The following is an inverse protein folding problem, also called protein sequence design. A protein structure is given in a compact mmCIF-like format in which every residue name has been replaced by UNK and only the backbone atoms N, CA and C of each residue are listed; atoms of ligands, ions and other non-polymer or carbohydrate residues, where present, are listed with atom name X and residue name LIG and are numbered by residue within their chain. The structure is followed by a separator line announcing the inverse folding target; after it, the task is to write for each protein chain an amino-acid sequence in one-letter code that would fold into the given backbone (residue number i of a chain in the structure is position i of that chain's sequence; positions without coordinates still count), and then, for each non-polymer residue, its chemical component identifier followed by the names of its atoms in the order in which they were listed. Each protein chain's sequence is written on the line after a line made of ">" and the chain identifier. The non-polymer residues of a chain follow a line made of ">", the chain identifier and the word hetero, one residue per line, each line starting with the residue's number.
data_IF_611416550826
#
_entry.id   IF_611416550826
#
_cell.length_a   1.000
_cell.length_b   1.000
_cell.length_c   1.000
_cell.angle_alpha   90.00
_cell.angle_beta   90.00
_cell.angle_gamma   90.00
#
_symmetry.space_group_name_H-M   'P 1'
#
loop_
_entity.id
_entity.type
_entity.pdbx_description
1 polymer ?
#
# COMPACT_ATOMS: atom_id res chain seq x y z
N UNK A 1 19.20 -5.12 -3.30
CA UNK A 1 20.83 -4.93 -4.09
C UNK A 1 21.54 -4.96 -2.43
N UNK A 2 22.85 -6.01 -3.03
CA UNK A 2 23.68 -6.18 -2.14
C UNK A 2 24.32 -5.44 -1.44
N UNK A 3 24.29 -3.96 -1.76
CA UNK A 3 25.34 -2.99 -1.54
C UNK A 3 24.65 -2.61 0.23
N UNK A 4 23.43 -2.80 0.37
CA UNK A 4 22.99 -2.16 1.78
C UNK A 4 23.64 -3.75 2.92
N UNK A 5 23.04 -5.06 2.13
CA UNK A 5 23.86 -5.93 2.86
C UNK A 5 25.32 -5.65 3.45
N UNK A 6 26.03 -5.12 2.70
CA UNK A 6 27.30 -5.19 2.88
C UNK A 6 27.66 -3.50 3.65
N UNK A 7 26.49 -3.13 4.03
CA UNK A 7 27.12 -1.79 5.09
C UNK A 7 27.39 -0.46 4.22
N UNK A 8 27.39 -0.43 2.79
CA UNK A 8 28.36 0.31 1.86
C UNK A 8 27.40 2.07 1.84
N UNK A 9 25.80 1.59 2.35
CA UNK A 9 24.89 2.32 2.17
C UNK A 9 25.06 3.35 3.61
N UNK A 10 24.28 5.01 3.75
CA UNK A 10 24.18 5.25 4.84
C UNK A 10 22.55 5.57 5.27
N UNK A 11 21.94 5.82 5.92
CA UNK A 11 20.64 6.24 6.48
C UNK A 11 19.98 7.22 5.59
N UNK A 12 20.88 8.18 5.02
CA UNK A 12 20.41 9.17 3.84
C UNK A 12 20.29 8.42 2.57
N UNK A 13 20.42 7.65 2.30
CA UNK A 13 20.42 6.85 0.86
C UNK A 13 18.90 6.50 0.72
N UNK A 14 18.21 6.60 -0.24
CA UNK A 14 16.83 6.51 -0.53
C UNK A 14 16.63 4.70 -0.63
N UNK A 15 18.04 3.81 -0.84
CA UNK A 15 18.07 2.66 -0.92
C UNK A 15 18.36 2.09 0.54
N UNK A 16 18.84 2.38 1.08
CA UNK A 16 19.08 2.19 2.50
C UNK A 16 17.61 1.16 3.23
N UNK A 17 18.19 0.38 4.26
CA UNK A 17 17.31 -0.24 4.50
C UNK A 17 17.92 -1.65 5.53
N UNK A 18 17.28 -0.82 7.50
CA UNK A 18 18.11 -1.74 8.18
C UNK A 18 17.70 -3.05 8.37
N UNK A 19 18.80 -4.03 7.83
CA UNK A 19 17.95 -5.53 7.53
C UNK A 19 18.35 -5.97 9.01
N UNK A 20 19.45 -5.70 10.11
CA UNK A 20 19.39 -6.22 11.36
C UNK A 20 17.90 -5.62 12.07
N UNK A 21 17.51 -4.49 12.13
CA UNK A 21 16.02 -4.32 12.96
C UNK A 21 15.00 -4.97 12.11
N UNK A 22 14.81 -5.10 10.89
CA UNK A 22 13.54 -5.90 10.28
C UNK A 22 13.56 -7.48 10.85
N UNK A 23 15.29 -7.97 10.72
CA UNK A 23 15.25 -9.48 10.79
C UNK A 23 15.02 -9.19 12.66
N UNK A 24 15.26 -8.67 13.46
CA UNK A 24 14.95 -9.16 14.94
C UNK A 24 13.34 -9.09 14.76
N UNK A 25 12.63 -7.80 14.23
CA UNK A 25 11.22 -7.98 13.88
C UNK A 25 10.38 -9.11 13.14
N UNK A 26 11.52 -10.34 13.31
CA UNK A 26 10.82 -11.26 12.48
C UNK A 26 10.35 -11.11 10.86
N UNK A 27 10.98 -10.13 10.08
CA UNK A 27 10.72 -9.87 9.37
C UNK A 27 12.00 -10.19 7.87
N UNK A 28 11.50 -11.36 7.09
CA UNK A 28 12.13 -11.53 5.51
C UNK A 28 12.24 -10.99 4.70
N UNK A 29 13.31 -10.53 3.95
CA UNK A 29 13.86 -9.24 3.50
C UNK A 29 14.19 -10.19 1.97
N UNK A 30 13.25 -10.20 0.68
CA UNK A 30 13.44 -10.80 -0.58
C UNK A 30 14.18 -9.57 -1.19
N UNK A 31 15.20 -9.38 -2.08
CA UNK A 31 15.62 -8.65 -2.87
C UNK A 31 15.62 -9.01 -4.33
N UNK A 32 15.56 -7.77 -4.79
CA UNK A 32 15.38 -7.69 -6.30
C UNK A 32 16.74 -7.37 -6.84
N UNK A 33 17.22 -7.69 -8.16
CA UNK A 33 18.89 -6.96 -8.67
C UNK A 33 18.22 -5.66 -9.30
N UNK A 34 16.88 -4.95 -9.71
CA UNK A 34 16.93 -3.84 -9.78
C UNK A 34 15.94 -3.15 -9.12
N UNK A 35 15.54 -1.90 -9.34
CA UNK A 35 14.26 -1.11 -8.93
C UNK A 35 13.13 -1.74 -10.26
N UNK A 36 11.95 -2.27 -9.62
CA UNK A 36 10.82 -2.14 -10.30
C UNK A 36 10.18 -1.77 -10.43
N UNK A 37 8.95 -1.20 -11.68
CA UNK A 37 7.98 -0.64 -11.34
C UNK A 37 7.15 -1.42 -10.66
N UNK A 38 5.59 -0.47 -10.51
CA UNK A 38 4.82 -1.25 -9.61
C UNK A 38 4.45 -2.33 -10.24
N UNK A 39 4.17 -2.39 -11.66
CA UNK A 39 3.66 -3.30 -12.57
C UNK A 39 4.26 -4.51 -12.21
N UNK A 40 5.64 -4.49 -12.56
CA UNK A 40 6.49 -5.28 -12.34
C UNK A 40 6.64 -5.99 -10.94
N UNK A 41 6.87 -4.76 -9.78
CA UNK A 41 6.44 -5.38 -8.49
C UNK A 41 5.21 -6.32 -8.39
N UNK A 42 4.63 -5.67 -8.42
CA UNK A 42 3.02 -6.59 -8.75
C UNK A 42 3.21 -8.21 -9.03
N UNK A 43 3.58 -8.24 -10.10
CA UNK A 43 4.18 -9.43 -11.15
C UNK A 43 5.11 -10.31 -10.15
N UNK A 44 6.05 -9.72 -9.79
CA UNK A 44 7.40 -10.11 -8.69
C UNK A 44 6.75 -10.61 -7.55
N UNK A 45 5.51 -9.81 -6.92
CA UNK A 45 4.77 -10.96 -5.78
C UNK A 45 4.28 -11.91 -6.31
N UNK A 46 3.25 -11.86 -7.48
CA UNK A 46 2.65 -13.57 -7.81
C UNK A 46 3.11 -14.31 -8.10
N UNK A 47 4.63 -14.43 -8.99
CA UNK A 47 5.47 -15.37 -9.07
C UNK A 47 5.96 -15.48 -7.71
N UNK A 48 6.45 -14.90 -6.48
CA UNK A 48 6.68 -15.47 -5.08
C UNK A 48 6.08 -16.16 -4.65
N UNK A 49 4.63 -15.75 -4.97
CA UNK A 49 3.61 -16.51 -4.11
C UNK A 49 3.18 -18.29 -5.00
N UNK A 50 3.90 -17.93 -6.33
CA UNK A 50 3.51 -19.31 -6.93
C UNK A 50 4.60 -19.99 -6.79
N UNK A 51 6.28 -19.70 -6.38
CA UNK A 51 7.44 -20.14 -6.38
C UNK A 51 7.16 -20.71 -4.77
N UNK A 52 6.87 -20.10 -4.45
CA UNK A 52 6.55 -20.47 -2.32
C UNK A 52 5.58 -21.29 -2.13
N UNK A 53 4.63 -21.80 -3.40
CA UNK A 53 3.68 -21.95 -2.91
C UNK A 53 2.11 -21.66 -2.24
N UNK A 54 1.86 -20.48 -2.11
CA UNK A 54 1.38 -19.56 -1.43
C UNK A 54 -0.06 -19.12 -1.92
N UNK A 55 -0.83 -19.58 -2.07
CA UNK A 55 -2.34 -19.47 -2.53
C UNK A 55 -2.81 -18.21 -2.68
N UNK A 56 -2.63 -17.60 -1.64
CA UNK A 56 -2.68 -15.69 -0.77
C UNK A 56 -1.67 -15.18 -0.42
N UNK A 57 -1.98 -14.22 -0.52
CA UNK A 57 -1.07 -13.48 -0.22
C UNK A 57 -1.57 -11.70 0.44
N UNK A 58 -1.48 -11.16 1.42
CA UNK A 58 -1.49 -10.01 1.78
C UNK A 58 -0.22 -8.88 1.02
N UNK A 59 -1.12 -7.81 -0.03
CA UNK A 59 -0.18 -7.26 0.08
C UNK A 59 -0.76 -5.36 1.03
N UNK A 60 0.71 -4.54 0.79
CA UNK A 60 0.56 -2.88 1.31
C UNK A 60 1.23 -2.41 0.42
N UNK A 61 0.65 -1.13 0.84
CA UNK A 61 1.61 0.08 0.59
C UNK A 61 2.62 0.02 1.87
N UNK A 62 3.82 0.79 1.29
CA UNK A 62 4.79 1.07 2.68
C UNK A 62 4.99 2.07 3.70
N UNK A 63 3.84 2.84 3.34
CA UNK A 63 3.64 3.92 3.86
C UNK A 63 2.37 3.91 4.85
N UNK A 64 2.20 3.21 5.13
CA UNK A 64 1.03 2.96 6.30
C UNK A 64 1.19 2.76 7.47
N UNK A 65 0.55 3.40 8.49
CA UNK A 65 0.11 3.06 10.17
C UNK A 65 -1.39 2.22 10.09
N UNK A 66 -1.10 1.16 11.10
CA UNK A 66 -2.21 0.19 11.29
C UNK A 66 -2.77 0.24 12.51
N UNK A 67 -4.18 0.13 13.04
CA UNK A 67 -4.27 -0.06 14.61
C UNK A 67 -5.79 -0.83 14.26
N UNK A 68 -5.80 -1.61 15.31
CA UNK A 68 -6.79 -2.51 15.41
C UNK A 68 -8.33 -1.98 16.23
N UNK A 69 -9.22 -2.02 15.85
CA UNK A 69 -10.37 -1.46 16.86
C UNK A 69 -10.49 -1.61 18.24
N UNK A 70 -9.64 -1.29 19.34
CA UNK A 70 -9.89 -1.23 20.62
C UNK A 70 -10.95 -1.37 21.63
N UNK A 71 -11.69 -0.22 20.84
CA UNK A 71 -13.24 0.62 21.32
C UNK A 71 -14.35 -0.25 20.40
N UNK A 72 -14.04 -1.25 19.91
CA UNK A 72 -15.28 -2.15 19.45
C UNK A 72 -14.91 -3.45 20.11
N UNK A 73 -16.03 -3.79 20.94
CA UNK A 73 -16.34 -4.90 21.63
C UNK A 73 -17.15 -5.93 20.49
N UNK A 74 -17.13 -7.39 20.89
CA UNK A 74 -17.97 -8.64 20.54
C UNK A 74 -19.51 -8.28 20.27
N UNK A 75 -20.01 -8.77 19.53
CA UNK A 75 -21.59 -8.59 19.09
C UNK A 75 -21.63 -9.78 20.29
N UNK A 76 -22.80 -9.77 20.76
CA UNK A 76 -23.17 -10.36 22.41
C UNK A 76 -23.58 -12.29 22.28
N UNK A 77 -23.94 -11.83 20.86
CA UNK A 77 -24.14 -13.42 20.07
C UNK A 77 -23.02 -13.97 18.96
N UNK A 78 -21.76 -13.16 19.36
CA UNK A 78 -20.73 -13.92 18.99
C UNK A 78 -20.08 -14.97 19.82
N UNK A 79 -19.79 -16.36 18.98
CA UNK A 79 -19.22 -17.35 20.06
C UNK A 79 -17.52 -16.71 20.84
N UNK A 80 -17.97 -16.54 22.10
CA UNK A 80 -17.33 -15.83 22.77
C UNK A 80 -15.83 -16.57 22.55
N UNK A 81 -14.96 -16.29 22.40
CA UNK A 81 -13.66 -16.77 22.16
C UNK A 81 -12.74 -16.42 23.91
N UNK A 82 -12.87 -17.18 24.60
CA UNK A 82 -11.58 -17.02 25.53
C UNK A 82 -10.38 -16.69 25.57
N UNK A 83 -9.66 -15.87 26.20
CA UNK A 83 -8.07 -15.84 25.98
C UNK A 83 -7.58 -16.80 26.42
N UNK A 84 -6.40 -17.23 26.65
CA UNK A 84 -5.85 -18.40 27.36
C UNK A 84 -6.30 -17.76 29.54
N UNK A 85 -6.14 -16.83 29.23
CA UNK A 85 -6.48 -16.30 30.50
C UNK A 85 -7.95 -15.37 30.93
N UNK A 86 -8.64 -16.39 30.39
CA UNK A 86 -10.22 -16.60 30.93
C UNK A 86 -10.92 -15.04 31.48
N UNK A 87 -9.93 -13.61 31.80
CA UNK A 87 -10.79 -12.53 32.26
C UNK A 87 -10.69 -11.17 31.20
N UNK A 88 -10.91 -11.65 29.94
CA UNK A 88 -10.86 -10.55 29.40
C UNK A 88 -12.00 -10.70 27.79
N UNK A 89 -12.61 -9.76 27.44
CA UNK A 89 -13.02 -10.50 26.20
C UNK A 89 -12.08 -10.23 25.21
N UNK A 90 -11.70 -11.31 24.31
CA UNK A 90 -10.84 -11.08 23.40
C UNK A 90 -11.19 -9.55 22.05
N UNK A 91 -10.56 -8.60 22.39
CA UNK A 91 -10.45 -7.95 21.15
C UNK A 91 -9.91 -8.56 19.85
N UNK A 92 -10.63 -8.57 18.45
CA UNK A 92 -10.02 -8.43 17.22
C UNK A 92 -9.36 -7.82 16.96
N UNK A 93 -8.10 -8.24 16.86
CA UNK A 93 -7.04 -7.74 16.42
C UNK A 93 -7.29 -7.47 14.56
N UNK A 94 -6.76 -6.42 13.76
CA UNK A 94 -6.62 -6.54 12.61
C UNK A 94 -6.13 -7.76 12.43
N UNK A 95 -5.08 -8.46 12.86
CA UNK A 95 -5.07 -9.66 12.12
C UNK A 95 -6.10 -10.76 12.11
N UNK A 96 -6.80 -10.63 13.19
CA UNK A 96 -7.42 -12.11 13.33
C UNK A 96 -8.66 -11.30 12.20
N UNK A 97 -8.95 -10.04 11.75
CA UNK A 97 -9.86 -9.97 11.27
C UNK A 97 -9.42 -10.64 9.65
N UNK A 98 -8.09 -10.09 9.30
CA UNK A 98 -7.73 -10.36 8.05
C UNK A 98 -7.67 -11.39 7.45
N UNK A 99 -7.69 -12.20 8.87
CA UNK A 99 -7.38 -14.17 8.65
C UNK A 99 -8.67 -13.68 8.60
N UNK A 100 -9.52 -13.59 9.26
CA UNK A 100 -11.23 -14.33 9.00
C UNK A 100 -11.62 -13.87 7.44
N UNK A 101 -11.52 -12.77 7.08
CA UNK A 101 -11.89 -12.82 5.67
C UNK A 101 -10.79 -13.93 4.73
N UNK A 102 -10.04 -13.85 5.36
CA UNK A 102 -9.38 -15.22 3.85
C UNK A 102 -9.86 -16.37 4.20
N UNK A 103 -10.49 -16.69 5.31
CA UNK A 103 -11.07 -18.04 5.59
C UNK A 103 -12.38 -17.93 5.04
N UNK A 104 -12.97 -17.12 5.04
CA UNK A 104 -14.71 -16.82 4.31
C UNK A 104 -13.96 -16.80 2.55
N UNK A 105 -13.54 -16.54 2.41
CA UNK A 105 -12.81 -16.73 0.91
C UNK A 105 -12.45 -17.56 0.69
N UNK A 106 -11.37 -18.56 1.22
CA UNK A 106 -11.30 -20.23 0.85
C UNK A 106 -12.35 -20.94 0.93
N UNK A 107 -13.70 -20.64 1.46
CA UNK A 107 -14.71 -21.93 1.49
C UNK A 107 -15.26 -21.51 0.60
N UNK A 108 -15.85 -23.38 -0.48
CA UNK A 108 -16.42 -23.62 -1.23
C UNK A 108 -17.92 -22.72 -1.67
N UNK A 109 -18.45 -21.99 -0.75
CA UNK A 109 -19.67 -21.19 -1.27
C UNK A 109 -19.13 -19.55 -1.44
N UNK A 110 -17.96 -19.27 -1.54
CA UNK A 110 -17.57 -18.10 -1.83
C UNK A 110 -17.44 -17.85 -3.41
N UNK A 111 -17.92 -16.72 -3.57
CA UNK A 111 -17.58 -16.07 -4.90
C UNK A 111 -16.10 -16.59 -5.87
N UNK A 112 -15.83 -16.58 -6.99
CA UNK A 112 -14.79 -16.74 -7.94
C UNK A 112 -14.49 -15.18 -7.54
N UNK A 113 -13.01 -14.79 -6.59
CA UNK A 113 -12.75 -13.36 -6.00
C UNK A 113 -11.00 -13.62 -6.84
N UNK A 114 -10.86 -12.02 -6.44
CA UNK A 114 -8.97 -11.62 -7.00
C UNK A 114 -8.44 -11.32 -6.03
N UNK A 115 -9.52 -9.97 -5.84
CA UNK A 115 -9.06 -9.27 -4.51
C UNK A 115 -9.59 -8.68 -3.69
N UNK A 116 -9.13 -8.63 -2.26
CA UNK A 116 -10.30 -7.93 -1.24
C UNK A 116 -9.39 -7.13 -0.74
N UNK A 117 -10.06 -5.89 -0.72
CA UNK A 117 -9.29 -4.18 0.04
C UNK A 117 -9.97 -4.22 1.12
N UNK A 118 -8.85 -3.76 2.36
CA UNK A 118 -9.14 -3.22 3.66
C UNK A 118 -9.60 -2.05 3.99
N UNK A 119 -8.77 -1.39 2.87
CA UNK A 119 -8.72 0.34 2.98
C UNK A 119 -8.19 0.81 1.61
N UNK A 120 -9.07 1.01 0.73
CA UNK A 120 -8.82 0.73 -0.70
C UNK A 120 -7.43 -0.03 -1.04
N UNK A 121 -6.71 0.44 -1.83
CA UNK A 121 -5.08 -0.57 -1.90
C UNK A 121 -4.35 -0.49 -0.83
N UNK A 122 -4.50 0.46 -0.07
CA UNK A 122 -3.74 0.53 1.65
C UNK A 122 -3.01 -0.91 1.70
N UNK A 123 -3.99 -1.88 1.62
CA UNK A 123 -4.01 -3.17 1.99
C UNK A 123 -5.08 -3.89 1.66
N UNK A 124 -4.58 -5.10 1.15
CA UNK A 124 -5.22 -6.31 0.24
C UNK A 124 -4.85 -7.25 -0.19
N UNK A 125 -5.98 -8.09 0.39
CA UNK A 125 -5.84 -9.54 0.07
C UNK A 125 -5.99 -10.05 -1.20
N UNK A 126 -4.88 -10.85 -1.97
CA UNK A 126 -4.75 -11.10 -3.28
C UNK A 126 -5.05 -12.75 -3.32
N UNK A 127 -6.11 -13.00 -4.28
CA UNK A 127 -5.55 -14.29 -4.82
C UNK A 127 -4.89 -14.54 -6.32
N UNK A 128 -3.60 -15.15 -6.11
CA UNK A 128 -2.45 -15.22 -6.52
C UNK A 128 -3.21 -15.99 -8.08
N UNK A 129 -3.74 -16.86 -7.75
CA UNK A 129 -4.31 -17.42 -9.24
C UNK A 129 -5.36 -16.67 -10.23
N UNK A 130 -6.23 -16.01 -9.37
CA UNK A 130 -6.91 -15.43 -10.19
C UNK A 130 -6.02 -14.12 -11.29
N UNK A 131 -4.87 -13.50 -10.60
CA UNK A 131 -3.88 -13.03 -11.44
C UNK A 131 -3.19 -13.67 -12.39
N UNK A 132 -3.06 -14.87 -12.25
CA UNK A 132 -2.18 -15.51 -13.12
C UNK A 132 -3.45 -15.92 -14.53
N UNK A 133 -4.93 -15.84 -13.79
CA UNK A 133 -5.83 -16.34 -14.84
C UNK A 133 -6.02 -15.23 -15.70
N UNK A 134 -5.57 -13.99 -15.39
CA UNK A 134 -6.09 -12.79 -16.47
C UNK A 134 -4.44 -12.70 -17.35
N UNK A 135 -3.42 -13.47 -16.76
CA UNK A 135 -2.12 -13.15 -17.70
C UNK A 135 -1.51 -11.96 -16.74
N UNK A 136 -1.84 -12.19 -15.46
CA UNK A 136 -1.42 -10.83 -15.24
C UNK A 136 -0.65 -8.90 -14.94
N UNK A 137 -0.19 -8.40 -14.45
CA UNK A 137 -0.42 -7.49 -14.43
C UNK A 137 0.74 -6.62 -15.83
N UNK A 138 0.05 -5.90 -16.60
CA UNK A 138 0.97 -5.43 -18.07
C UNK A 138 2.02 -4.29 -17.66
N UNK A 139 3.14 -5.13 -18.05
CA UNK A 139 4.35 -4.27 -17.45
C UNK A 139 4.64 -2.52 -18.48
N UNK A 140 3.58 -2.93 -19.37
CA UNK A 140 4.16 -1.67 -20.64
C UNK A 140 3.54 -0.57 -19.85
N UNK A 141 2.06 -0.56 -18.76
CA UNK A 141 1.19 0.24 -17.80
C UNK A 141 2.36 0.22 -16.55
N UNK A 142 3.55 1.02 -16.32
CA UNK A 142 4.39 1.02 -15.33
C UNK A 142 3.50 1.24 -14.38
N UNK A 143 2.57 1.99 -13.49
CA UNK A 143 2.21 2.51 -12.42
C UNK A 143 0.74 3.21 -12.51
N UNK A 144 0.37 3.49 -12.24
CA UNK A 144 -1.39 3.92 -11.17
C UNK A 144 -1.93 3.71 -12.26
N UNK A 145 -2.30 3.80 -13.82
CA UNK A 145 -3.33 3.64 -14.63
C UNK A 145 -3.20 1.52 -14.77
N UNK A 146 -2.28 1.00 -14.07
CA UNK A 146 -1.78 -0.70 -14.34
C UNK A 146 -2.77 -1.17 -13.31
N UNK A 147 -3.80 -0.31 -12.18
CA UNK A 147 -4.55 -0.78 -11.53
C UNK A 147 -6.06 -0.98 -12.36
N UNK A 148 -6.21 0.56 -13.08
CA UNK A 148 -7.44 0.20 -13.97
C UNK A 148 -7.41 -0.98 -15.08
N UNK A 149 -6.24 -1.05 -15.43
CA UNK A 149 -5.89 -2.33 -16.46
C UNK A 149 -6.51 -3.90 -15.43
N UNK A 150 -5.82 -3.60 -14.42
CA UNK A 150 -5.72 -5.08 -14.28
C UNK A 150 -7.21 -5.40 -13.68
N UNK A 151 -7.71 -4.74 -12.20
CA UNK A 151 -8.98 -5.02 -11.86
C UNK A 151 -10.17 -5.03 -13.07
N UNK A 152 -10.05 -4.67 -13.98
CA UNK A 152 -11.23 -4.14 -14.95
C UNK A 152 -11.07 -5.81 -15.62
N UNK A 153 -9.53 -6.13 -16.27
CA UNK A 153 -9.62 -7.52 -16.75
C UNK A 153 -10.01 -8.85 -15.64
N UNK A 154 -9.94 -8.07 -14.15
CA UNK A 154 -10.23 -9.76 -13.43
C UNK A 154 -11.77 -9.22 -13.66
N UNK A 155 -12.34 -8.27 -13.32
CA UNK A 155 -13.85 -7.79 -13.70
C UNK A 155 -14.50 -8.58 -14.87
N UNK A 156 -14.16 -8.51 -15.80
CA UNK A 156 -14.54 -8.98 -16.65
C UNK A 156 -14.19 -10.37 -17.15
N UNK A 157 -12.98 -11.07 -16.52
CA UNK A 157 -12.96 -12.39 -16.21
C UNK A 157 -14.00 -13.35 -15.22
N UNK A 158 -14.70 -12.33 -14.57
CA UNK A 158 -15.79 -12.70 -13.98
C UNK A 158 -15.46 -12.73 -12.02
N UNK A 159 -14.13 -12.46 -11.93
CA UNK A 159 -13.61 -12.18 -10.29
C UNK A 159 -14.03 -11.18 -10.16
N UNK A 160 -15.04 -11.35 -8.86
CA UNK A 160 -15.45 -10.73 -7.45
C UNK A 160 -14.36 -10.12 -6.80
N UNK A 161 -14.42 -8.73 -6.81
CA UNK A 161 -13.58 -7.93 -5.41
C UNK A 161 -14.09 -6.72 -5.10
N UNK A 162 -13.82 -7.61 -3.18
CA UNK A 162 -14.27 -6.90 -1.84
C UNK A 162 -13.53 -6.04 -1.61
N UNK A 163 -14.52 -5.49 -0.90
CA UNK A 163 -13.92 -4.35 0.35
C UNK A 163 -14.85 -4.97 1.91
N UNK A 164 -13.91 -4.41 2.94
CA UNK A 164 -14.15 -4.69 4.44
C UNK A 164 -13.04 -3.70 5.37
N UNK A 165 -13.74 -3.23 5.86
CA UNK A 165 -13.12 -2.79 6.94
C UNK A 165 -12.69 -3.29 8.07
N UNK A 166 -11.65 -3.94 8.52
CA UNK A 166 -10.88 -4.38 9.17
C UNK A 166 -10.17 -3.87 10.45
N UNK A 167 -10.19 -2.54 10.57
CA UNK A 167 -9.41 -1.77 11.64
C UNK A 167 -8.94 -0.23 10.55
N UNK A 168 -8.00 0.56 11.83
CA UNK A 168 -8.04 1.89 11.38
C UNK A 168 -6.30 1.83 10.53
N UNK A 169 -6.66 1.67 9.04
CA UNK A 169 -5.31 1.59 8.17
C UNK A 169 -4.89 3.02 7.80
N UNK A 170 -4.39 3.77 8.27
CA UNK A 170 -3.96 5.06 7.25
C UNK A 170 -2.73 5.30 6.65
N UNK A 171 -3.02 5.74 5.41
CA UNK A 171 -1.82 6.15 4.67
C UNK A 171 -1.43 6.94 4.97
N UNK A 172 0.17 7.61 5.20
CA UNK A 172 0.87 8.31 6.01
C UNK A 172 2.03 9.51 5.33
N UNK A 173 2.30 10.38 5.41
CA UNK A 173 3.40 11.44 4.93
C UNK A 173 4.46 10.91 5.22
N UNK A 174 4.83 10.69 6.41
CA UNK A 174 6.03 10.64 6.95
C UNK A 174 6.17 9.58 8.22
N UNK A 175 7.30 9.66 8.76
CA UNK A 175 7.63 8.26 9.84
C UNK A 175 7.40 8.86 11.23
N UNK A 176 6.81 7.96 12.12
CA UNK A 176 6.82 8.58 13.65
C UNK A 176 8.68 8.42 13.91
N UNK A 177 7.99 9.59 14.97
CA UNK A 177 9.80 9.76 15.78
C UNK A 177 10.38 8.75 16.39
N UNK A 178 9.68 8.13 16.93
CA UNK A 178 10.09 6.53 18.17
C UNK A 178 9.22 6.05 17.52
N UNK A 179 9.28 4.90 16.94
CA UNK A 179 8.45 3.43 17.02
C UNK A 179 8.00 2.78 18.10
N UNK A 180 8.77 2.77 19.11
CA UNK A 180 8.28 1.98 20.63
C UNK A 180 7.00 2.86 21.09
N UNK A 181 6.90 4.11 20.35
CA UNK A 181 5.17 5.01 20.59
C UNK A 181 3.94 3.59 20.23
N UNK A 182 4.28 3.05 19.45
CA UNK A 182 3.32 2.23 18.88
C UNK A 182 3.47 0.78 20.06
N UNK A 183 4.37 0.83 20.36
CA UNK A 183 4.54 -0.67 21.38
C UNK A 183 4.27 0.29 22.96
N UNK A 184 3.78 1.52 22.66
CA UNK A 184 3.22 1.83 24.35
C UNK A 184 4.21 1.58 25.79
N UNK A 185 5.30 2.13 24.88
CA UNK A 185 6.91 1.78 25.66
C UNK A 185 6.72 3.10 26.95
N UNK A 186 6.68 2.73 28.44
CA UNK A 186 6.89 3.76 29.34
C UNK A 186 7.66 5.17 28.83
N UNK A 187 7.42 6.18 29.36
CA UNK A 187 8.02 7.56 28.75
C UNK A 187 8.44 7.46 27.31
N UNK A 188 7.73 7.25 26.00
CA UNK A 188 7.58 7.25 24.70
C UNK A 188 6.70 7.89 24.63
N UNK A 189 6.97 8.91 23.88
CA UNK A 189 5.81 9.81 23.05
C UNK A 189 5.69 9.76 21.38
N UNK A 190 4.99 9.25 20.86
CA UNK A 190 4.09 9.08 19.47
C UNK A 190 3.75 10.84 19.50
N UNK A 191 4.96 11.10 17.61
CA UNK A 191 4.53 12.33 17.24
C UNK A 191 5.60 12.17 16.37
N UNK A 192 5.63 13.17 15.11
CA UNK A 192 6.02 12.99 13.84
C UNK A 192 6.80 14.65 13.58
N UNK A 193 7.94 14.52 12.71
CA UNK A 193 8.55 15.53 12.66
C UNK A 193 7.40 17.08 11.74
N UNK A 194 7.19 17.90 11.97
CA UNK A 194 6.53 19.23 11.41
C UNK A 194 4.82 18.82 11.94
N UNK A 195 4.26 18.06 12.58
CA UNK A 195 3.37 18.06 13.39
C UNK A 195 2.74 19.80 13.79
N UNK A 196 1.75 20.27 13.31
CA UNK A 196 1.00 21.39 13.27
C UNK A 196 0.55 21.52 14.83
N UNK A 197 -0.25 20.47 15.39
CA UNK A 197 -0.88 20.29 16.09
C UNK A 197 0.03 19.72 17.87
N UNK A 198 1.45 19.97 17.93
CA UNK A 198 2.26 19.52 19.01
C UNK A 198 2.09 20.29 19.78
N UNK A 199 1.10 19.79 20.84
CA UNK A 199 0.97 20.77 22.40
C UNK A 199 2.31 20.08 23.06
N UNK A 200 3.18 20.45 23.52
CA UNK A 200 4.45 20.03 24.36
C UNK A 200 4.25 20.15 25.12
N UNK A 201 3.48 20.52 26.31
CA UNK A 201 3.13 20.07 27.77
C UNK A 201 2.49 19.46 28.20
N UNK A 202 1.30 19.41 27.82
CA UNK A 202 -0.06 18.03 28.42
C UNK A 202 0.17 16.48 27.76
N UNK A 203 1.34 16.25 26.93
CA UNK A 203 1.79 14.94 26.52
C UNK A 203 2.70 14.26 27.36
N UNK A 204 3.50 15.73 28.23
CA UNK A 204 4.53 15.16 28.83
C UNK A 204 4.32 14.43 30.51
N UNK A 205 2.64 14.70 31.09
CA UNK A 205 2.59 13.71 32.41
C UNK A 205 2.22 12.19 32.42
N UNK A 206 1.59 12.34 31.24
CA UNK A 206 0.70 11.10 31.34
C UNK A 206 1.46 9.69 30.71
N UNK A 207 2.39 10.22 29.91
CA UNK A 207 2.91 8.79 29.23
C UNK A 207 4.50 8.76 30.05
N UNK A 208 4.79 9.48 31.31
CA UNK A 208 5.75 8.71 32.15
C UNK A 208 5.52 8.00 32.83
N UNK A 209 4.20 7.37 33.19
CA UNK A 209 3.93 6.51 34.07
C UNK A 209 3.44 5.35 33.05
N UNK A 210 2.49 5.64 32.04
CA UNK A 210 1.40 4.31 31.93
C UNK A 210 1.27 3.89 30.04
N UNK A 211 2.93 4.85 29.17
CA UNK A 211 2.96 4.94 27.71
C UNK A 211 2.08 5.39 27.09
N UNK A 212 1.92 5.02 25.65
CA UNK A 212 0.81 5.85 25.02
C UNK A 212 -0.95 5.18 25.30
N UNK A 213 -1.48 5.94 24.95
CA UNK A 213 -2.87 5.77 24.64
C UNK A 213 -3.15 5.20 23.21
N UNK A 214 -3.90 4.33 23.15
CA UNK A 214 -4.52 4.10 21.77
C UNK A 214 -4.89 5.44 21.11
N UNK A 215 -6.20 6.30 21.89
CA UNK A 215 -6.25 7.65 21.47
C UNK A 215 -5.61 8.21 20.88
N UNK A 216 -4.64 8.41 21.62
CA UNK A 216 -3.67 9.36 21.17
C UNK A 216 -3.12 9.20 20.03
N UNK A 217 -2.00 7.73 20.22
CA UNK A 217 -1.59 7.15 18.83
C UNK A 217 -2.57 7.21 17.53
N UNK A 218 -3.55 7.22 17.59
CA UNK A 218 -4.62 7.15 16.16
C UNK A 218 -4.71 8.67 15.36
N UNK A 219 -4.88 9.61 16.86
CA UNK A 219 -5.06 10.79 16.61
C UNK A 219 -3.39 11.38 15.96
N UNK A 220 -2.65 10.83 16.70
CA UNK A 220 -1.41 10.69 15.96
C UNK A 220 -1.04 11.02 14.70
N UNK A 221 -1.74 9.50 14.21
CA UNK A 221 -1.36 8.51 12.78
C UNK A 221 -2.34 9.56 12.19
N UNK A 222 -3.34 9.93 12.35
CA UNK A 222 -4.62 10.66 11.71
C UNK A 222 -3.77 12.02 11.09
N UNK A 223 -3.16 12.96 12.03
CA UNK A 223 -2.56 13.71 11.58
C UNK A 223 -1.44 13.40 10.43
N UNK A 224 -0.88 12.68 10.61
CA UNK A 224 0.18 12.37 9.11
C UNK A 224 -0.11 11.83 8.52
N UNK A 225 -1.68 11.29 8.26
CA UNK A 225 -2.11 11.11 7.24
C UNK A 225 -2.72 12.28 6.59
N UNK A 226 -3.38 13.50 6.98
CA UNK A 226 -3.70 14.66 7.06
C UNK A 226 -2.77 15.67 5.93
N UNK A 227 -1.64 15.48 6.74
CA UNK A 227 -0.59 16.32 5.96
C UNK A 227 -0.10 15.45 5.06
N UNK A 228 -0.19 14.39 4.41
CA UNK A 228 -0.16 13.34 3.28
C UNK A 228 -1.30 14.01 2.30
N UNK A 229 -2.15 14.81 2.37
CA UNK A 229 -3.07 14.63 2.08
C UNK A 229 -3.38 16.84 1.55
N UNK A 230 -3.16 17.51 2.23
CA UNK A 230 -2.96 18.70 2.57
C UNK A 230 -2.52 18.98 1.26
N UNK A 231 -2.91 20.28 0.74
CA UNK A 231 -3.30 21.06 -1.04
C UNK A 231 -3.04 19.81 -1.85
N UNK A 232 -4.19 19.05 -1.72
CA UNK A 232 -4.51 18.40 -2.99
C UNK A 232 -3.67 17.39 -3.60
N UNK A 233 -3.16 16.44 -2.76
CA UNK A 233 -1.96 15.76 -2.86
C UNK A 233 -0.60 16.08 -2.77
N UNK A 234 -0.16 17.18 -2.76
CA UNK A 234 1.08 18.03 -2.35
C UNK A 234 1.78 17.46 -1.84
N UNK A 235 1.94 16.61 -0.63
CA UNK A 235 2.66 15.85 0.06
C UNK A 235 2.73 14.29 -0.12
N UNK A 236 1.94 14.00 -1.21
CA UNK A 236 1.55 12.69 -1.00
C UNK A 236 2.82 11.36 -1.32
N UNK A 237 3.95 12.41 -2.38
CA UNK A 237 5.44 11.79 -2.38
C UNK A 237 6.24 12.50 -1.70
N UNK A 238 6.56 13.45 -0.97
CA UNK A 238 7.29 14.26 0.15
C UNK A 238 8.31 13.12 0.85
N UNK A 239 8.21 11.99 0.75
CA UNK A 239 9.06 10.70 1.84
C UNK A 239 9.87 10.49 0.90
N UNK A 240 10.08 10.78 -0.87
CA UNK A 240 10.79 10.97 -1.26
C UNK A 240 11.92 11.84 -1.81
N UNK A 241 11.53 12.72 -1.04
CA UNK A 241 12.41 13.95 -0.67
C UNK A 241 13.52 14.18 0.66
N UNK A 242 12.60 13.55 1.43
CA UNK A 242 13.46 12.96 2.89
C UNK A 242 14.14 12.32 2.64
N UNK A 243 15.03 11.73 1.77
CA UNK A 243 16.39 11.13 1.71
C UNK A 243 16.93 11.67 0.56
N UNK A 244 17.69 12.66 0.92
CA UNK A 244 18.27 13.28 -0.32
C UNK A 244 19.74 13.19 -0.14
N UNK A 245 20.56 12.35 0.55
CA UNK A 245 21.88 11.67 0.61
C UNK A 245 22.23 10.77 -0.34
N UNK A 246 23.43 9.69 0.19
CA UNK A 246 24.61 9.36 -0.06
C UNK A 246 24.97 9.38 -1.64
N UNK A 247 25.59 10.89 -1.88
CA UNK A 247 26.74 11.00 -2.67
C UNK A 247 27.82 10.51 -2.77
N UNK A 248 28.22 9.53 -3.98
CA UNK A 248 29.41 9.12 -3.88
C UNK A 248 29.11 7.35 -3.22
N UNK A 249 27.84 7.06 -3.00
CA UNK A 249 27.52 5.54 -2.98
C UNK A 249 27.24 4.87 -3.85
N UNK A 250 26.86 3.60 -3.96
CA UNK A 250 26.49 2.80 -4.88
C UNK A 250 24.71 3.16 -4.72
N UNK A 251 24.72 3.19 -6.80
CA UNK A 251 23.31 3.35 -6.55
C UNK A 251 22.87 5.05 -5.91
N UNK A 252 23.13 5.44 -5.83
CA UNK A 252 22.93 7.10 -5.66
C UNK A 252 22.02 7.83 -6.94
N UNK A 253 21.35 8.36 -6.88
CA UNK A 253 20.61 8.87 -7.39
C UNK A 253 20.69 10.12 -7.08
N UNK A 254 20.37 11.21 -8.40
CA UNK A 254 20.10 12.43 -8.20
C UNK A 254 18.14 12.90 -8.04
N UNK A 255 18.01 13.49 -7.18
CA UNK A 255 16.55 12.82 -5.97
C UNK A 255 15.82 13.47 -7.32
N UNK A 256 15.80 15.03 -8.15
CA UNK A 256 15.00 15.67 -8.92
C UNK A 256 14.79 14.74 -10.15
N UNK A 257 16.11 14.01 -10.52
CA UNK A 257 16.15 13.88 -11.78
C UNK A 257 15.59 12.47 -12.27
N UNK A 258 15.92 11.44 -10.68
CA UNK A 258 15.01 10.23 -10.41
C UNK A 258 13.12 10.78 -10.41
N UNK A 259 13.14 11.76 -9.63
CA UNK A 259 11.28 11.77 -9.57
C UNK A 259 10.76 12.51 -11.10
N UNK A 260 11.32 13.64 -12.15
CA UNK A 260 11.09 13.91 -13.44
C UNK A 260 11.27 12.50 -13.88
N UNK A 261 12.39 11.24 -13.64
CA UNK A 261 11.98 9.85 -14.82
C UNK A 261 11.16 9.36 -14.43
N UNK A 262 10.21 9.12 -12.80
CA UNK A 262 9.58 8.50 -12.40
C UNK A 262 7.87 9.10 -13.42
N UNK A 263 8.03 10.38 -13.18
CA UNK A 263 6.66 10.98 -13.93
C UNK A 263 6.91 10.85 -15.66
N UNK A 264 8.26 10.63 -16.17
CA UNK A 264 7.57 10.17 -17.74
C UNK A 264 7.35 8.82 -17.60
N UNK A 265 7.51 7.84 -16.75
CA UNK A 265 7.41 6.56 -16.82
C UNK A 265 5.72 6.17 -16.70
N UNK A 266 5.21 6.96 -15.69
CA UNK A 266 3.48 7.29 -15.58
C UNK A 266 3.00 8.26 -16.34
N UNK A 267 3.32 8.61 -17.48
CA UNK A 267 2.75 9.45 -18.07
C UNK A 267 3.01 8.18 -19.44
N UNK A 268 3.59 7.90 -19.79
CA UNK A 268 4.29 6.95 -20.56
C UNK A 268 3.12 5.67 -20.60
N UNK A 269 2.96 5.39 -19.06
CA UNK A 269 2.21 4.22 -18.70
C UNK A 269 0.58 4.82 -19.18
N UNK A 270 0.37 5.93 -18.91
CA UNK A 270 -1.32 6.08 -19.05
C UNK A 270 -1.31 6.71 -20.96
N UNK A 271 -0.37 6.71 -21.38
CA UNK A 271 -0.32 6.19 -22.80
C UNK A 271 -0.86 5.22 -23.30
N UNK A 272 0.42 4.53 -22.90
CA UNK A 272 -0.07 2.84 -23.51
C UNK A 272 -1.31 2.44 -23.01
N UNK A 273 -1.97 2.81 -21.68
CA UNK A 273 -2.73 2.27 -21.78
C UNK A 273 -3.97 3.26 -22.71
N UNK A 274 -3.81 4.17 -22.48
CA UNK A 274 -5.08 4.84 -23.69
C UNK A 274 -5.27 4.70 -25.02
N UNK A 275 -4.26 4.00 -25.89
CA UNK A 275 -3.81 3.28 -26.43
C UNK A 275 -4.52 2.04 -26.62
N UNK A 276 -4.23 1.38 -25.31
CA UNK A 276 -4.96 0.11 -25.66
C UNK A 276 -6.49 -0.37 -25.71
N UNK A 277 -6.40 0.75 -24.38
CA UNK A 277 -8.06 0.57 -24.45
C UNK A 277 -9.33 2.02 -24.98
N UNK A 278 -8.37 2.09 -26.36
CA UNK A 278 -9.10 3.72 -26.80
C UNK A 278 -9.76 4.68 -26.18
N UNK A 279 -9.52 4.88 -25.08
CA UNK A 279 -10.08 5.81 -23.67
C UNK A 279 -9.05 6.05 -22.65
N UNK A 280 -9.28 6.97 -22.33
CA UNK A 280 -8.43 8.02 -21.58
C UNK A 280 -9.58 8.04 -19.96
N UNK A 281 -8.84 6.81 -18.88
CA UNK A 281 -9.24 7.40 -17.40
C UNK A 281 -9.72 5.83 -17.57
N UNK A 282 -9.78 5.64 -16.00
CA UNK A 282 -9.80 4.21 -15.61
C UNK A 282 -11.38 3.93 -15.37
N UNK A 283 -12.70 4.74 -15.62
CA UNK A 283 -13.94 4.17 -15.61
C UNK A 283 -14.18 3.26 -17.09
N UNK A 284 -13.19 2.61 -17.42
CA UNK A 284 -13.07 1.72 -18.92
C UNK A 284 -14.26 0.65 -18.84
N UNK A 285 -14.90 0.41 -17.14
CA UNK A 285 -15.38 -0.80 -16.22
C UNK A 285 -16.52 -0.39 -17.13
N UNK A 286 -17.02 0.82 -17.14
CA UNK A 286 -18.42 1.35 -17.65
C UNK A 286 -18.69 1.34 -18.72
N UNK A 287 -17.44 1.04 -19.13
CA UNK A 287 -17.63 1.33 -21.54
C UNK A 287 -18.18 -0.61 -21.34
N UNK A 288 -19.23 -0.66 -22.57
CA UNK A 288 -19.36 -2.31 -22.92
C UNK A 288 -18.50 -2.73 -23.72
N UNK A 289 -17.12 -3.18 -23.22
CA UNK A 289 -16.13 -3.68 -23.92
C UNK A 289 -15.45 -4.72 -22.92
N UNK A 290 -14.64 -6.02 -23.57
CA UNK A 290 -13.89 -6.69 -23.07
C UNK A 290 -12.72 -6.66 -22.90
N UNK A 291 -11.93 -8.12 -22.34
CA UNK A 291 -10.59 -7.60 -22.52
C UNK A 291 -10.06 -8.25 -23.78
N UNK A 292 -10.93 -8.91 -24.57
CA UNK A 292 -10.33 -9.12 -26.32
C UNK A 292 -10.55 -7.97 -26.89
N UNK A 293 -11.04 -6.99 -26.33
CA UNK A 293 -10.88 -5.60 -27.01
C UNK A 293 -10.01 -4.54 -26.83
N UNK A 294 -8.77 -5.13 -26.16
CA UNK A 294 -7.14 -4.64 -25.90
C UNK A 294 -6.78 -4.79 -27.67
N UNK A 295 -6.16 -3.16 -27.38
CA UNK A 295 -4.94 -2.47 -28.83
C UNK A 295 -6.58 -2.47 -30.12
N UNK A 296 -7.79 -2.94 -30.06
CA UNK A 296 -8.80 -2.94 -31.07
C UNK A 296 -9.88 -1.57 -31.18
N UNK A 297 -9.83 -0.89 -29.95
CA UNK A 297 -10.75 0.06 -29.81
C UNK A 297 -9.93 1.17 -30.68
N UNK A 298 -11.09 2.19 -31.29
CA UNK A 298 -10.82 3.06 -31.95
C UNK A 298 -10.97 4.50 -30.79
N UNK A 299 -9.89 5.08 -30.53
CA UNK A 299 -9.78 6.22 -29.97
C UNK A 299 -11.19 7.19 -29.57
N UNK A 300 -11.75 7.35 -28.13
CA UNK A 300 -12.44 8.10 -28.01
C UNK A 300 -12.48 9.74 -27.70
N UNK A 301 -10.99 9.91 -28.32
CA UNK A 301 -10.32 11.59 -28.30
C UNK A 301 -9.58 11.74 -29.52
N UNK A 302 -9.13 13.06 -29.79
CA UNK A 302 -8.87 13.45 -30.76
C UNK A 302 -7.22 13.76 -30.15
N UNK A 303 -6.22 13.38 -30.71
CA UNK A 303 -4.86 13.89 -30.54
C UNK A 303 -4.33 14.88 -30.81
N UNK A 304 -5.16 15.47 -31.69
CA UNK A 304 -4.57 16.86 -32.52
C UNK A 304 -5.40 17.89 -32.00
N UNK A 305 -6.96 17.75 -30.66
CA UNK A 305 -7.63 18.75 -30.37
C UNK A 305 -7.53 19.24 -29.24
N UNK A 306 -7.48 17.66 -28.79
CA UNK A 306 -7.43 16.99 -26.96
C UNK A 306 -6.46 16.64 -26.11
N UNK A 307 -5.19 16.79 -27.05
CA UNK A 307 -3.77 16.32 -26.32
C UNK A 307 -3.45 15.13 -26.23
N UNK A 308 -2.50 14.68 -25.71
CA UNK A 308 -2.08 12.84 -25.53
C UNK A 308 -2.51 12.11 -24.97
N UNK A 309 -2.47 10.97 -24.88
CA UNK A 309 -3.57 9.88 -23.92
C UNK A 309 -3.09 10.39 -22.59
N UNK A 310 -2.34 10.63 -22.04
CA UNK A 310 -1.65 10.75 -20.56
C UNK A 310 -2.08 11.83 -20.08
N UNK A 311 -2.78 13.23 -20.89
CA UNK A 311 -3.21 14.65 -20.36
C UNK A 311 -4.91 14.51 -20.54
N UNK A 312 -5.55 13.23 -20.11
CA UNK A 312 -7.05 13.18 -19.46
C UNK A 312 -7.26 13.95 -18.21
N UNK A 313 -8.48 14.29 -17.90
CA UNK A 313 -8.70 14.79 -16.56
C UNK A 313 -8.96 13.43 -15.77
N UNK A 314 -9.30 11.88 -16.31
CA UNK A 314 -9.75 10.86 -15.49
C UNK A 314 -8.80 9.95 -15.23
N UNK A 315 -7.70 10.43 -14.81
CA UNK A 315 -6.63 9.70 -14.07
C UNK A 315 -6.43 9.26 -12.71
#
# INVERSE_FOLDING_TARGET
>A
MLSNLHNKLTLQNPFYLNHTQLAMLGVNVLITPTLLTFAQLQNFYAWTALDKKWEQYFWSHQDIVVFSLENETYPEDAPMMYSDRGDAPVTYTLYDRAVGVLQFLRRPEAPKWANHFFAYDHLTLVNRDAILDVGGWDTHIPFYATDCDMYVRLMWAGYWQGETEIGIILDVATVMEDVAALFRVPGVKAGFKGDPKRKKEEARKLGEREGETWEHLVEVAKRMEEAKYVDGNGWRNMWQLSQTGGEGEPFARDFEGFEVGLRMMIDTGRAVFAEKWGHRGCDIAKMNIKAEDAWRLERDWDPETQGLGHEGDEW
#
